data_IF_015607808169
#
_entry.id   IF_015607808169
#
_cell.length_a   1.000
_cell.length_b   1.000
_cell.length_c   1.000
_cell.angle_alpha   90.00
_cell.angle_beta   90.00
_cell.angle_gamma   90.00
#
_symmetry.space_group_name_H-M   'P 1'
#
loop_
_entity.id
_entity.type
_entity.pdbx_description
1 polymer ?
#
# COMPACT_ATOMS: atom_id res chain seq x y z
N UNK A 1 -10.89 -15.51 -12.80
CA UNK A 1 -10.80 -15.86 -11.47
C UNK A 1 -9.74 -16.59 -11.15
N UNK A 2 -8.27 -16.29 -10.44
CA UNK A 2 -7.20 -17.10 -10.26
C UNK A 2 -7.69 -17.88 -9.04
N UNK A 3 -7.41 -19.35 -9.11
CA UNK A 3 -7.68 -19.87 -7.91
C UNK A 3 -6.37 -19.68 -6.72
N UNK A 4 -7.03 -19.01 -5.59
CA UNK A 4 -6.22 -18.81 -4.37
C UNK A 4 -5.68 -19.73 -3.91
N UNK A 5 -4.24 -19.75 -3.87
CA UNK A 5 -3.44 -21.02 -3.69
C UNK A 5 -3.23 -21.44 -2.25
N UNK A 6 -3.80 -22.62 -1.69
CA UNK A 6 -4.74 -23.08 -0.90
C UNK A 6 -3.29 -23.88 -0.06
N UNK A 7 -2.23 -23.76 -0.44
CA UNK A 7 -1.21 -24.10 0.52
C UNK A 7 -0.35 -22.60 0.98
N UNK A 8 -0.35 -21.65 0.76
CA UNK A 8 -0.34 -20.45 0.92
C UNK A 8 -0.84 -19.80 2.02
N UNK A 9 -0.67 -20.31 2.90
CA UNK A 9 -1.48 -19.02 4.26
C UNK A 9 -1.41 -17.78 4.10
N UNK A 10 -0.53 -17.06 3.09
CA UNK A 10 0.21 -15.67 2.48
C UNK A 10 -0.88 -14.91 2.03
N UNK A 11 -1.90 -14.93 2.22
CA UNK A 11 -3.46 -13.84 1.72
C UNK A 11 -2.97 -12.67 2.77
N UNK A 12 -1.90 -12.27 3.45
CA UNK A 12 -1.58 -11.10 4.51
C UNK A 12 -2.14 -9.94 3.72
N UNK A 13 -3.64 -9.88 3.77
CA UNK A 13 -4.29 -8.56 2.82
C UNK A 13 -3.47 -7.28 3.34
N UNK A 14 -3.32 -7.07 4.75
CA UNK A 14 -2.68 -6.01 5.48
C UNK A 14 -1.63 -5.53 4.86
N UNK A 15 -0.43 -6.69 5.05
CA UNK A 15 1.14 -6.51 4.37
C UNK A 15 1.06 -6.09 3.14
N UNK A 16 0.38 -6.14 2.19
CA UNK A 16 -0.12 -5.61 1.01
C UNK A 16 -0.44 -4.30 0.99
N UNK A 17 -1.54 -3.91 1.87
CA UNK A 17 -2.00 -2.78 2.12
C UNK A 17 -0.59 -1.72 2.26
N UNK A 18 0.39 -2.05 3.00
CA UNK A 18 1.08 -1.30 3.66
C UNK A 18 2.45 -1.82 3.19
N UNK A 19 2.92 -2.78 2.19
CA UNK A 19 3.96 -2.75 1.14
C UNK A 19 3.31 -1.59 -0.12
N UNK A 20 1.97 -1.48 -0.02
CA UNK A 20 1.63 -0.79 -1.26
C UNK A 20 1.63 1.00 -0.94
N UNK A 21 1.01 0.74 0.28
CA UNK A 21 1.39 2.50 0.80
C UNK A 21 2.69 2.58 0.91
N UNK A 22 4.03 1.94 1.30
CA UNK A 22 5.00 2.17 0.71
C UNK A 22 5.65 2.77 -0.49
N UNK A 23 5.23 1.92 -1.66
CA UNK A 23 5.44 2.23 -2.88
C UNK A 23 4.81 3.69 -3.23
N UNK A 24 3.51 3.54 -2.89
CA UNK A 24 2.98 5.29 -3.31
C UNK A 24 3.43 6.21 -2.69
N UNK A 25 4.07 5.64 -1.48
CA UNK A 25 4.68 7.13 -0.82
C UNK A 25 6.36 7.37 -1.59
N UNK A 26 7.14 6.01 -1.66
CA UNK A 26 8.33 6.29 -2.53
C UNK A 26 7.96 6.87 -4.10
N UNK A 27 7.16 7.10 -4.94
CA UNK A 27 6.48 7.63 -5.74
C UNK A 27 6.40 8.69 -6.00
N UNK A 28 5.88 9.53 -4.93
CA UNK A 28 5.12 10.78 -4.50
C UNK A 28 5.90 11.90 -3.96
N UNK A 29 6.64 11.35 -2.61
CA UNK A 29 7.25 12.26 -1.76
C UNK A 29 8.45 13.27 -1.75
N UNK A 30 9.33 12.18 -2.74
CA UNK A 30 10.49 13.27 -3.56
C UNK A 30 9.66 14.74 -4.13
N UNK A 31 8.38 14.98 -4.13
CA UNK A 31 7.76 15.71 -5.30
C UNK A 31 7.34 16.90 -4.16
N UNK A 32 6.78 16.23 -2.96
CA UNK A 32 6.35 16.59 -1.73
C UNK A 32 6.76 17.43 -0.76
N UNK A 33 7.26 16.82 -0.01
CA UNK A 33 7.92 17.13 1.30
C UNK A 33 9.46 16.56 1.13
N UNK A 34 9.97 16.29 0.50
CA UNK A 34 11.29 15.32 0.57
C UNK A 34 11.56 14.10 0.83
N UNK A 35 13.05 13.75 0.88
CA UNK A 35 13.38 12.23 0.47
C UNK A 35 13.17 11.40 2.45
N UNK A 36 12.15 11.85 2.40
CA UNK A 36 11.40 11.19 3.59
C UNK A 36 11.32 9.89 3.56
N UNK A 37 11.95 8.67 4.56
CA UNK A 37 11.41 7.42 4.68
C UNK A 37 9.58 7.05 4.92
N UNK A 38 8.97 6.27 4.64
CA UNK A 38 7.58 5.60 4.62
C UNK A 38 7.51 5.63 6.57
N UNK A 39 8.45 5.36 7.22
CA UNK A 39 8.43 5.01 8.48
C UNK A 39 8.44 6.36 9.14
N UNK A 40 9.18 7.18 8.53
CA UNK A 40 9.07 8.62 9.54
C UNK A 40 8.11 9.68 8.63
N UNK A 41 7.02 9.00 7.56
CA UNK A 41 5.47 9.49 7.37
C UNK A 41 5.12 10.06 8.91
N UNK A 42 4.87 10.97 9.15
CA UNK A 42 3.90 11.24 10.52
C UNK A 42 2.56 10.14 10.44
N UNK A 43 1.94 10.23 11.43
CA UNK A 43 0.74 9.34 11.04
C UNK A 43 -0.43 9.93 10.34
N UNK A 44 -0.64 11.29 10.38
CA UNK A 44 -1.50 11.38 8.42
C UNK A 44 -1.19 11.19 7.75
N UNK A 45 -0.12 10.82 6.84
CA UNK A 45 0.36 10.59 5.97
C UNK A 45 0.66 9.38 5.72
N UNK A 46 0.60 8.66 6.86
CA UNK A 46 0.73 7.40 6.96
C UNK A 46 -0.48 6.66 6.97
N UNK A 47 -1.96 7.61 7.32
CA UNK A 47 -3.05 7.10 7.51
C UNK A 47 -3.75 7.29 5.96
N UNK A 48 -3.15 8.84 4.99
CA UNK A 48 -3.28 8.99 3.56
C UNK A 48 -3.24 8.01 2.85
N UNK A 49 -2.21 7.35 3.02
CA UNK A 49 -1.31 6.68 1.71
C UNK A 49 -1.80 5.07 2.32
N UNK A 50 -2.20 4.37 3.08
CA UNK A 50 -2.51 3.51 3.80
C UNK A 50 -4.47 3.33 2.94
N UNK A 51 -4.79 4.70 3.10
CA UNK A 51 -5.97 4.81 1.97
C UNK A 51 -6.42 4.47 1.15
N UNK A 52 -4.95 5.38 0.01
CA UNK A 52 -4.78 4.83 -1.14
C UNK A 52 -4.57 3.77 -2.02
N UNK A 53 -3.70 2.88 -0.77
CA UNK A 53 -3.08 1.69 -1.05
C UNK A 53 -4.53 0.75 -1.03
N UNK A 54 -5.91 0.98 -0.12
CA UNK A 54 -6.97 0.43 0.11
C UNK A 54 -7.48 0.55 -1.82
N UNK A 55 -7.51 1.76 -1.81
CA UNK A 55 -8.34 2.21 -3.18
C UNK A 55 -7.98 1.11 -4.28
N UNK A 56 -6.41 1.81 -4.66
CA UNK A 56 -5.73 0.69 -5.59
C UNK A 56 -5.78 -0.70 -5.33
N UNK A 57 -6.25 -1.35 -4.66
CA UNK A 57 -6.22 -2.57 -4.75
C UNK A 57 -7.87 -3.41 -4.83
N UNK A 58 -8.39 -2.16 -4.81
CA UNK A 58 -9.84 -2.76 -4.65
C UNK A 58 -9.88 -2.17 -6.67
N UNK A 59 -9.48 -1.55 -6.89
CA UNK A 59 -9.68 -0.95 -8.55
C UNK A 59 -9.42 -1.90 -9.13
N UNK A 60 -8.11 -2.52 -8.70
CA UNK A 60 -7.23 -3.88 -9.54
C UNK A 60 -7.70 -5.07 -9.35
N UNK A 61 -8.84 -5.64 -8.26
CA UNK A 61 -9.21 -6.35 -7.84
C UNK A 61 -10.74 -6.71 -8.15
N UNK A 62 -11.62 -5.84 -9.05
CA UNK A 62 -12.57 -5.73 -9.85
C UNK A 62 -12.44 -6.38 -11.10
N UNK A 63 -12.94 -7.56 -10.94
CA UNK A 63 -13.52 -8.15 -12.12
C UNK A 63 -14.75 -7.69 -12.65
#
# INVERSE_FOLDING_TARGET
MMARCRLCTSNDDEAVIEHLAEKLWDSRIERLEGPWAWKDAGATWQAAFRQMAVAARQALTME
#
